data_IF_618673940344
#
_entry.id   IF_618673940344
#
_cell.length_a   1.000
_cell.length_b   1.000
_cell.length_c   1.000
_cell.angle_alpha   90.00
_cell.angle_beta   90.00
_cell.angle_gamma   90.00
#
_symmetry.space_group_name_H-M   'P 1'
#
loop_
_entity.id
_entity.type
_entity.pdbx_description
1 polymer ?
#
# COMPACT_ATOMS: atom_id res chain seq x y z
N UNK A 1 55.47 -71.85 38.56
CA UNK A 1 56.14 -71.16 37.82
C UNK A 1 55.42 -70.07 37.57
N UNK A 2 55.82 -68.71 38.40
CA UNK A 2 55.01 -68.02 38.11
C UNK A 2 55.52 -66.55 37.76
N UNK A 3 54.99 -65.92 36.61
CA UNK A 3 55.44 -64.61 35.50
C UNK A 3 54.63 -63.94 35.86
N UNK A 4 54.98 -62.67 36.42
CA UNK A 4 54.02 -61.95 36.88
C UNK A 4 54.76 -60.77 35.59
N UNK A 5 53.96 -60.24 35.16
CA UNK A 5 54.13 -58.98 34.15
C UNK A 5 53.61 -57.34 34.84
N UNK A 6 54.67 -56.47 34.85
CA UNK A 6 54.26 -55.12 35.25
C UNK A 6 53.05 -54.71 34.24
N UNK A 7 52.41 -53.72 34.72
CA UNK A 7 51.41 -52.52 34.34
C UNK A 7 52.25 -51.14 34.08
N UNK A 8 52.51 -51.28 32.52
CA UNK A 8 53.19 -49.71 32.49
C UNK A 8 52.26 -48.72 31.86
N UNK A 9 51.56 -48.11 32.87
CA UNK A 9 50.52 -46.82 32.87
C UNK A 9 51.39 -45.85 32.17
N UNK A 10 50.73 -45.00 30.74
CA UNK A 10 51.27 -44.31 30.60
C UNK A 10 50.37 -43.19 30.82
N UNK A 11 50.68 -42.36 32.08
CA UNK A 11 50.24 -41.35 32.17
C UNK A 11 50.10 -40.31 30.81
N UNK A 12 49.01 -39.73 30.24
CA UNK A 12 48.62 -38.81 28.89
C UNK A 12 49.03 -37.33 30.06
N UNK A 13 49.77 -36.77 29.83
CA UNK A 13 50.16 -35.32 29.92
C UNK A 13 49.34 -34.49 29.33
N UNK A 14 48.30 -34.15 29.61
CA UNK A 14 47.25 -32.86 29.29
C UNK A 14 47.90 -31.80 28.80
N UNK A 15 47.97 -31.28 27.80
CA UNK A 15 48.36 -29.92 27.12
C UNK A 15 48.28 -28.88 27.86
N UNK A 16 48.33 -27.72 28.36
CA UNK A 16 47.96 -26.80 28.90
C UNK A 16 47.25 -25.98 27.50
N UNK A 17 45.89 -25.77 27.43
CA UNK A 17 45.28 -24.87 26.47
C UNK A 17 45.66 -23.44 26.84
N UNK A 18 46.32 -22.88 25.75
CA UNK A 18 46.86 -21.72 25.57
C UNK A 18 45.90 -20.26 25.96
N UNK A 19 46.08 -19.68 26.59
CA UNK A 19 45.53 -18.60 26.48
C UNK A 19 44.74 -17.79 25.59
N UNK A 20 45.23 -18.21 24.02
CA UNK A 20 44.79 -17.09 23.25
C UNK A 20 43.93 -17.75 22.35
N UNK A 21 43.50 -18.30 22.81
CA UNK A 21 41.91 -19.62 21.78
C UNK A 21 40.72 -18.39 22.41
N UNK A 22 40.73 -18.52 23.96
CA UNK A 22 39.54 -18.09 24.65
C UNK A 22 39.35 -16.08 24.51
N UNK A 23 39.86 -15.81 23.92
CA UNK A 23 40.39 -14.20 23.66
C UNK A 23 39.84 -13.59 21.96
N UNK A 24 40.53 -14.16 21.23
CA UNK A 24 39.60 -14.81 19.64
C UNK A 24 38.37 -14.86 19.40
N UNK A 25 37.47 -15.64 20.27
CA UNK A 25 36.59 -16.08 20.05
C UNK A 25 35.96 -15.15 20.89
N UNK A 26 36.23 -14.34 21.81
CA UNK A 26 35.24 -13.17 22.68
C UNK A 26 35.10 -11.88 21.66
N UNK A 27 36.50 -11.59 20.66
CA UNK A 27 36.52 -10.76 19.82
C UNK A 27 35.65 -10.87 18.69
N UNK A 28 35.50 -11.66 17.90
CA UNK A 28 34.39 -12.32 16.87
C UNK A 28 33.27 -12.31 17.49
N UNK A 29 32.88 -12.70 18.16
CA UNK A 29 31.43 -12.32 19.24
C UNK A 29 31.18 -11.10 19.14
N UNK A 30 32.05 -10.13 19.51
CA UNK A 30 31.67 -8.62 19.88
C UNK A 30 32.06 -7.89 18.37
N UNK A 31 32.15 -8.30 17.43
CA UNK A 31 31.78 -8.08 15.74
C UNK A 31 31.02 -8.46 15.50
N UNK A 32 30.00 -9.45 15.41
CA UNK A 32 29.03 -9.57 15.13
C UNK A 32 27.80 -9.03 15.41
N UNK A 33 27.73 -8.80 17.00
CA UNK A 33 26.87 -8.13 17.34
C UNK A 33 26.39 -6.67 16.84
N UNK A 34 27.58 -5.86 16.75
CA UNK A 34 27.74 -4.35 16.17
C UNK A 34 27.24 -4.15 14.79
N UNK A 35 27.74 -5.39 14.07
CA UNK A 35 27.35 -5.46 12.35
C UNK A 35 25.52 -5.64 12.34
N UNK A 36 24.95 -6.51 13.06
CA UNK A 36 23.35 -6.50 13.41
C UNK A 36 22.97 -5.42 14.09
N UNK A 37 23.16 -4.63 14.93
CA UNK A 37 22.72 -3.39 15.33
C UNK A 37 22.86 -2.04 14.31
N UNK A 38 23.60 -2.15 13.68
CA UNK A 38 23.99 -1.24 12.21
C UNK A 38 22.89 -1.50 11.25
N UNK A 39 23.26 -2.44 10.66
CA UNK A 39 21.93 -2.95 9.31
C UNK A 39 20.45 -2.92 9.93
N UNK A 40 19.99 -2.82 11.81
CA UNK A 40 18.10 -2.57 11.98
C UNK A 40 18.74 -0.97 11.88
N UNK A 41 19.52 -0.68 12.43
CA UNK A 41 19.16 1.15 12.41
C UNK A 41 19.59 1.49 11.15
N UNK A 42 19.47 0.96 10.09
CA UNK A 42 19.43 1.32 8.61
C UNK A 42 17.92 1.04 8.02
N UNK A 43 17.49 -0.38 8.53
CA UNK A 43 16.31 -0.50 8.02
C UNK A 43 15.17 0.55 8.42
N UNK A 44 15.59 0.91 9.69
CA UNK A 44 14.23 1.76 10.52
C UNK A 44 14.29 2.88 9.98
N UNK A 45 15.14 3.61 9.93
CA UNK A 45 15.53 5.26 8.89
C UNK A 45 14.71 4.65 7.22
N UNK A 46 15.18 3.50 6.89
CA UNK A 46 14.37 3.61 5.46
C UNK A 46 12.58 3.10 5.63
N UNK A 47 12.30 2.47 6.69
CA UNK A 47 10.90 2.09 6.27
C UNK A 47 9.55 3.36 6.46
N UNK A 48 10.09 4.53 7.02
CA UNK A 48 9.59 5.27 7.11
C UNK A 48 9.17 6.23 5.30
N UNK A 49 10.03 6.13 4.75
CA UNK A 49 10.22 6.40 3.18
C UNK A 49 9.58 5.48 2.90
N UNK A 50 9.75 3.91 2.31
CA UNK A 50 8.97 2.65 2.20
C UNK A 50 7.59 3.06 2.61
N UNK A 51 7.19 3.37 3.95
CA UNK A 51 6.08 3.88 4.06
C UNK A 51 5.02 4.48 3.45
N UNK A 52 5.86 5.99 3.06
CA UNK A 52 5.47 7.06 2.42
C UNK A 52 5.51 6.72 1.14
N UNK A 53 6.16 6.31 0.50
CA UNK A 53 5.98 5.58 -0.98
C UNK A 53 4.46 4.62 -1.11
N UNK A 54 4.84 4.01 -0.02
CA UNK A 54 3.14 2.65 -0.66
C UNK A 54 1.95 3.72 -0.02
N UNK A 55 1.82 4.76 0.70
CA UNK A 55 0.73 5.45 0.99
C UNK A 55 0.53 6.23 -0.38
N UNK A 56 1.44 7.10 -0.60
CA UNK A 56 1.54 7.54 -1.88
C UNK A 56 0.79 6.50 -2.78
N UNK A 57 0.99 5.01 -3.23
CA UNK A 57 0.68 5.04 -4.54
C UNK A 57 -0.48 4.52 -3.86
N UNK A 58 -0.74 4.23 -2.57
CA UNK A 58 -2.65 3.44 -2.52
C UNK A 58 -3.24 5.26 -2.83
N UNK A 59 -2.90 6.23 -2.24
CA UNK A 59 -3.87 7.66 -2.43
C UNK A 59 -3.97 7.64 -4.17
N UNK A 60 -2.93 7.38 -5.05
CA UNK A 60 -3.00 7.70 -6.10
C UNK A 60 -4.01 6.18 -6.71
N UNK A 61 -3.76 4.95 -6.03
CA UNK A 61 -4.59 4.04 -6.90
C UNK A 61 -6.23 4.31 -6.17
N UNK A 62 -6.29 5.18 -5.24
CA UNK A 62 -8.09 5.81 -5.05
C UNK A 62 -8.33 6.63 -5.82
N UNK A 63 -7.74 7.56 -6.03
CA UNK A 63 -7.95 8.74 -7.14
C UNK A 63 -8.30 8.26 -8.62
N UNK A 64 -7.39 7.29 -8.79
CA UNK A 64 -7.93 6.68 -10.28
C UNK A 64 -8.93 5.86 -10.18
N UNK A 65 -9.10 5.14 -9.01
CA UNK A 65 -10.20 4.64 -8.87
C UNK A 65 -11.67 5.38 -8.88
N UNK A 66 -11.94 6.24 -8.41
CA UNK A 66 -12.62 7.41 -8.01
C UNK A 66 -13.18 7.63 -9.62
N UNK A 67 -11.79 7.96 -10.25
CA UNK A 67 -12.28 8.77 -11.47
C UNK A 67 -12.64 8.16 -12.57
N UNK A 68 -12.51 6.69 -12.20
CA UNK A 68 -12.84 5.63 -13.12
C UNK A 68 -15.05 5.87 -12.88
N UNK A 69 -14.87 6.02 -11.61
CA UNK A 69 -16.41 5.45 -11.44
C UNK A 69 -17.29 6.88 -11.64
N UNK A 70 -16.64 8.07 -11.41
CA UNK A 70 -17.09 9.84 -11.59
C UNK A 70 -17.32 9.32 -13.42
N UNK A 71 -16.20 8.89 -14.06
CA UNK A 71 -16.66 8.88 -15.57
C UNK A 71 -17.52 7.79 -16.34
N UNK A 72 -18.24 6.82 -15.54
CA UNK A 72 -18.81 5.31 -15.42
C UNK A 72 -20.55 6.07 -15.88
N UNK A 73 -20.22 6.77 -13.59
CA UNK A 73 -21.73 7.43 -13.55
C UNK A 73 -21.95 8.86 -14.41
N UNK A 74 -20.95 10.12 -15.31
CA UNK A 74 -21.40 10.47 -15.91
C UNK A 74 -21.88 10.19 -17.16
N UNK A 75 -21.50 9.17 -17.74
CA UNK A 75 -21.88 8.46 -18.91
C UNK A 75 -23.85 8.15 -18.71
N UNK A 76 -23.53 7.22 -17.56
CA UNK A 76 -24.85 6.59 -17.26
C UNK A 76 -25.98 8.14 -17.30
N UNK A 77 -25.52 8.83 -16.37
CA UNK A 77 -26.00 10.15 -16.19
C UNK A 77 -26.83 10.89 -17.59
N UNK A 78 -25.86 11.02 -18.24
CA UNK A 78 -25.72 11.72 -20.03
C UNK A 78 -26.64 10.51 -20.42
N UNK A 79 -26.79 9.37 -20.57
CA UNK A 79 -27.60 8.67 -21.55
C UNK A 79 -28.88 9.31 -21.01
N UNK A 80 -29.69 8.77 -19.62
CA UNK A 80 -30.61 8.85 -18.88
C UNK A 80 -30.97 9.99 -19.55
N UNK A 81 -30.44 11.79 -19.00
CA UNK A 81 -30.54 12.70 -19.48
C UNK A 81 -31.25 12.82 -21.15
N UNK A 82 -30.79 12.20 -21.62
CA UNK A 82 -30.63 12.31 -23.31
C UNK A 82 -31.51 12.01 -24.08
N UNK A 83 -32.03 10.78 -23.38
CA UNK A 83 -33.41 9.76 -24.03
C UNK A 83 -34.81 10.70 -23.60
N UNK A 84 -35.37 10.28 -24.99
CA UNK A 84 -36.55 11.62 -24.98
C UNK A 84 -37.73 10.70 -23.82
N UNK A 85 -37.61 9.28 -23.62
CA UNK A 85 -38.61 7.91 -22.80
C UNK A 85 -37.66 7.44 -21.45
N UNK A 86 -36.56 8.46 -21.04
CA UNK A 86 -35.99 8.07 -19.82
C UNK A 86 -37.54 8.20 -18.99
N UNK A 87 -37.59 6.77 -18.25
CA UNK A 87 -38.18 6.92 -17.21
C UNK A 87 -37.14 6.59 -15.85
N UNK A 88 -36.68 7.28 -15.76
CA UNK A 88 -35.58 7.59 -14.91
C UNK A 88 -34.74 9.15 -14.11
N UNK A 89 -34.46 9.31 -13.29
CA UNK A 89 -33.74 10.43 -12.53
C UNK A 89 -31.96 10.70 -13.06
N UNK A 90 -31.61 10.98 -13.91
CA UNK A 90 -30.46 11.01 -14.32
C UNK A 90 -29.58 11.13 -13.07
N UNK A 91 -29.76 12.09 -12.32
CA UNK A 91 -29.02 12.19 -11.11
C UNK A 91 -28.86 10.43 -10.25
N UNK A 92 -29.69 10.16 -9.75
CA UNK A 92 -30.63 8.87 -9.25
C UNK A 92 -29.31 7.93 -9.99
N UNK A 93 -29.65 7.73 -11.54
CA UNK A 93 -28.80 6.97 -12.31
C UNK A 93 -27.45 6.75 -12.38
N UNK A 94 -26.75 8.11 -12.14
CA UNK A 94 -25.35 8.52 -11.99
C UNK A 94 -25.33 7.91 -10.96
N UNK A 95 -25.57 8.45 -9.72
CA UNK A 95 -25.23 7.83 -8.31
C UNK A 95 -25.49 6.54 -8.28
N UNK A 96 -26.46 5.56 -8.76
CA UNK A 96 -26.16 3.89 -8.56
C UNK A 96 -25.23 3.59 -9.43
N UNK A 97 -24.51 4.31 -10.13
CA UNK A 97 -23.47 3.60 -10.96
C UNK A 97 -21.69 3.82 -10.44
N UNK A 98 -21.79 4.74 -9.20
CA UNK A 98 -20.87 4.75 -8.39
C UNK A 98 -21.04 3.87 -7.01
N UNK A 99 -20.16 3.18 -6.35
CA UNK A 99 -19.77 2.37 -5.41
C UNK A 99 -20.46 3.35 -4.13
N UNK A 100 -21.43 2.58 -3.48
CA UNK A 100 -21.88 3.15 -2.21
C UNK A 100 -20.87 4.07 -1.46
N UNK A 101 -20.22 3.12 -0.66
CA UNK A 101 -19.01 3.69 -0.02
C UNK A 101 -18.21 5.28 -0.61
N UNK A 102 -18.45 5.28 -2.17
CA UNK A 102 -17.31 6.55 -2.38
C UNK A 102 -18.56 7.17 -2.39
N UNK A 103 -19.94 6.87 -2.89
CA UNK A 103 -20.70 7.87 -3.18
C UNK A 103 -21.11 8.71 -1.91
N UNK A 104 -21.38 7.52 -1.28
CA UNK A 104 -21.42 8.47 0.76
C UNK A 104 -20.71 9.45 0.87
N UNK A 105 -19.21 8.91 0.78
CA UNK A 105 -18.01 9.75 1.11
C UNK A 105 -18.34 11.33 0.23
N UNK A 106 -18.97 11.52 -0.86
CA UNK A 106 -19.44 12.96 -1.52
C UNK A 106 -19.76 12.80 -3.02
N UNK A 107 -20.78 12.95 -3.38
CA UNK A 107 -21.55 12.65 -4.90
C UNK A 107 -21.98 14.11 -5.18
N UNK A 108 -21.57 14.76 -6.46
CA UNK A 108 -22.49 15.91 -7.22
C UNK A 108 -22.48 15.38 -8.27
N UNK A 109 -23.33 15.68 -9.03
CA UNK A 109 -23.96 15.74 -10.48
C UNK A 109 -24.76 17.45 -11.01
N UNK A 110 -24.36 17.63 -11.80
CA UNK A 110 -25.15 18.78 -12.92
C UNK A 110 -25.19 18.26 -14.19
N UNK A 111 -25.93 18.85 -15.11
CA UNK A 111 -26.37 18.53 -16.25
C UNK A 111 -26.23 20.03 -16.93
N UNK A 112 -25.89 20.14 -18.08
CA UNK A 112 -25.79 21.03 -19.34
C UNK A 112 -26.68 20.56 -20.64
N UNK A 113 -27.77 20.97 -20.72
CA UNK A 113 -28.55 21.12 -21.84
C UNK A 113 -28.38 21.88 -22.95
N UNK A 114 -28.81 21.52 -24.22
CA UNK A 114 -29.22 22.10 -25.40
C UNK A 114 -29.35 21.00 -26.62
N UNK A 115 -28.58 21.49 -27.44
CA UNK A 115 -28.69 20.15 -29.12
C UNK A 115 -27.74 18.98 -27.93
N UNK A 116 -26.83 19.15 -27.07
CA UNK A 116 -26.11 18.11 -26.57
C UNK A 116 -26.44 17.89 -25.14
N UNK A 117 -26.52 16.73 -24.10
CA UNK A 117 -26.55 17.27 -22.62
C UNK A 117 -25.33 16.35 -22.68
N UNK A 118 -24.52 17.45 -21.77
CA UNK A 118 -23.79 17.12 -20.53
C UNK A 118 -23.82 16.99 -19.62
N UNK A 119 -23.67 15.44 -18.91
CA UNK A 119 -23.30 15.32 -17.45
C UNK A 119 -22.22 15.16 -16.99
N UNK A 120 -21.93 15.78 -15.71
CA UNK A 120 -21.22 16.13 -14.99
C UNK A 120 -20.96 15.76 -13.43
N UNK A 121 -19.82 15.01 -13.40
CA UNK A 121 -20.26 14.13 -11.90
C UNK A 121 -18.77 14.27 -11.38
N UNK A 122 -18.82 15.09 -9.73
CA UNK A 122 -17.35 14.84 -9.32
C UNK A 122 -17.91 14.26 -7.86
N UNK A 123 -16.77 13.13 -7.55
CA UNK A 123 -16.86 12.53 -6.51
C UNK A 123 -16.07 12.47 -5.62
N UNK A 124 -15.60 12.67 -4.32
CA UNK A 124 -14.97 12.92 -3.48
C UNK A 124 -14.11 11.75 -3.26
N UNK A 125 -12.30 12.01 -4.18
CA UNK A 125 -11.43 10.76 -3.26
C UNK A 125 -11.37 10.81 -1.92
N UNK A 126 -11.33 9.46 -1.05
CA UNK A 126 -10.66 9.25 -0.09
C UNK A 126 -9.79 9.61 0.68
N UNK A 127 -8.95 10.07 1.51
CA UNK A 127 -7.83 10.65 1.70
C UNK A 127 -7.01 9.18 2.55
N UNK A 128 -6.13 8.63 2.27
CA UNK A 128 -5.34 7.89 3.50
C UNK A 128 -3.93 8.99 3.68
N UNK A 129 -3.59 10.32 3.27
CA UNK A 129 -2.65 10.77 3.51
C UNK A 129 -3.18 11.98 4.24
N UNK A 130 -2.41 11.99 5.98
CA UNK A 130 -3.04 13.45 6.22
C UNK A 130 -2.84 14.71 5.07
N UNK A 131 -3.61 15.53 5.38
CA UNK A 131 -3.00 16.88 4.42
C UNK A 131 -4.00 16.56 2.92
N UNK A 132 -3.68 15.64 2.40
CA UNK A 132 -4.38 15.76 0.86
C UNK A 132 -5.80 15.23 1.05
N UNK A 133 -6.80 15.73 2.56
CA UNK A 133 -7.99 16.07 2.11
C UNK A 133 -8.72 16.96 1.10
N UNK A 134 -9.77 16.72 0.51
CA UNK A 134 -11.05 17.37 -0.11
C UNK A 134 -10.85 17.42 -1.93
N UNK A 135 -9.77 16.43 -2.16
CA UNK A 135 -9.74 16.25 -4.12
C UNK A 135 -10.96 15.80 -4.19
N UNK A 136 -11.59 15.92 -5.42
CA UNK A 136 -12.79 15.74 -6.05
C UNK A 136 -12.24 15.31 -7.52
N UNK A 137 -12.88 13.71 -7.54
CA UNK A 137 -12.74 13.45 -9.41
C UNK A 137 -13.06 13.90 -10.02
N UNK A 138 -13.27 14.81 -10.63
CA UNK A 138 -14.42 15.43 -11.84
C UNK A 138 -14.00 14.57 -12.88
N UNK A 139 -15.64 14.30 -13.81
CA UNK A 139 -15.64 13.72 -15.02
C UNK A 139 -17.26 14.56 -16.09
N UNK A 140 -16.66 14.39 -17.26
CA UNK A 140 -17.89 14.70 -17.99
C UNK A 140 -17.88 14.00 -19.09
N UNK A 141 -19.07 13.80 -19.44
CA UNK A 141 -19.94 12.98 -20.27
C UNK A 141 -20.86 13.75 -21.48
N UNK A 142 -20.93 13.59 -22.56
CA UNK A 142 -21.63 14.64 -23.60
C UNK A 142 -22.61 13.40 -24.38
N UNK A 143 -23.90 13.26 -24.65
CA UNK A 143 -24.40 12.72 -25.20
C UNK A 143 -25.96 13.68 -26.10
N UNK A 144 -25.83 13.27 -27.35
CA UNK A 144 -26.76 14.04 -28.70
C UNK A 144 -27.83 13.48 -27.65
N UNK A 145 -29.14 14.73 -27.96
CA UNK A 145 -30.37 14.46 -27.58
C UNK A 145 -31.00 13.67 -28.88
N UNK A 146 -31.73 12.40 -28.46
CA UNK A 146 -32.31 11.98 -29.57
C UNK A 146 -34.02 11.88 -29.46
#
# INVERSE_FOLDING_TARGET
>A
MTTTMPYSGHIRAGRPGGPGRAATDRERDRGQGRDRGQVALEYLGFLPLLLLVAMGALQLGLAAYAANQAGTAARAGARTAASYDAHGDPQSTARSAVSGWLGDGGFRYSQRGGRDITATVQVKVPSVVPGLDGWWAKRSATMPRE
#
